data_IF_741408857741
#
_entry.id   IF_741408857741
#
_cell.length_a   1.000
_cell.length_b   1.000
_cell.length_c   1.000
_cell.angle_alpha   90.00
_cell.angle_beta   90.00
_cell.angle_gamma   90.00
#
_symmetry.space_group_name_H-M   'P 1'
#
loop_
_entity.id
_entity.type
_entity.pdbx_description
1 polymer ?
#
# COMPACT_ATOMS: atom_id res chain seq x y z
N UNK A 1 6.21 46.84 -11.27
CA UNK A 1 5.94 45.33 -11.56
C UNK A 1 5.95 44.87 -10.28
N UNK A 2 4.75 44.10 -9.81
CA UNK A 2 4.90 43.29 -8.31
C UNK A 2 4.87 41.59 -8.89
N UNK A 3 6.01 41.44 -8.64
CA UNK A 3 6.76 40.00 -7.91
C UNK A 3 5.68 39.42 -6.86
N UNK A 4 4.75 38.51 -7.68
CA UNK A 4 3.77 37.62 -7.09
C UNK A 4 4.68 36.42 -6.69
N UNK A 5 4.89 36.61 -5.40
CA UNK A 5 6.02 35.58 -4.23
C UNK A 5 4.49 34.37 -3.90
N UNK A 6 4.93 33.85 -5.15
CA UNK A 6 3.75 32.25 -4.86
C UNK A 6 3.89 31.64 -3.41
N UNK A 7 3.87 31.58 -2.68
CA UNK A 7 3.93 31.21 -1.42
C UNK A 7 3.09 29.59 -0.88
N UNK A 8 3.19 29.20 -2.08
CA UNK A 8 2.33 27.80 -2.03
C UNK A 8 3.54 26.61 -2.51
N UNK A 9 4.82 26.52 -2.70
CA UNK A 9 5.54 25.35 -2.17
C UNK A 9 5.38 24.35 -1.27
N UNK A 10 4.23 24.40 -1.09
CA UNK A 10 3.73 23.01 -0.02
C UNK A 10 5.17 21.91 -0.96
N UNK A 11 5.40 21.79 0.46
CA UNK A 11 6.97 20.86 0.00
C UNK A 11 5.43 19.29 -0.97
N UNK A 12 6.70 18.79 -1.77
CA UNK A 12 5.25 17.42 -2.34
C UNK A 12 5.88 16.63 -1.57
N UNK A 13 4.95 16.39 -0.59
CA UNK A 13 4.77 15.00 -0.11
C UNK A 13 5.47 13.90 -1.06
N UNK A 14 6.65 13.06 -0.90
CA UNK A 14 6.71 12.20 -1.65
C UNK A 14 5.78 11.20 -1.25
N UNK A 15 4.79 10.65 -2.39
CA UNK A 15 3.66 9.69 -2.42
C UNK A 15 3.96 9.08 -3.37
N UNK A 16 4.26 7.66 -2.49
CA UNK A 16 4.17 5.97 -3.62
C UNK A 16 2.46 5.62 -3.44
N UNK A 17 2.17 5.60 -4.89
CA UNK A 17 1.22 4.39 -5.10
C UNK A 17 1.05 3.53 -6.04
N UNK A 18 0.18 2.58 -4.90
CA UNK A 18 0.58 0.89 -5.68
C UNK A 18 -0.82 0.29 -6.08
N UNK A 19 -1.24 -0.18 -6.76
CA UNK A 19 -2.07 -0.63 -6.87
C UNK A 19 -2.09 -2.60 -6.98
N UNK A 20 -2.07 -3.47 -6.59
CA UNK A 20 -2.07 -4.73 -6.55
C UNK A 20 -3.42 -5.91 -6.35
N UNK A 21 -3.03 -7.08 -7.11
CA UNK A 21 -3.95 -7.93 -6.75
C UNK A 21 -3.37 -9.05 -6.47
N UNK A 22 -4.12 -10.06 -5.39
CA UNK A 22 -3.73 -11.45 -4.87
C UNK A 22 -5.31 -12.14 -4.92
N UNK A 23 -4.32 -13.03 -4.85
CA UNK A 23 -5.71 -14.89 -4.94
C UNK A 23 -5.85 -15.10 -3.38
N UNK A 24 -7.80 -14.53 -3.35
CA UNK A 24 -8.00 -14.26 -2.08
C UNK A 24 -8.00 -15.50 -1.34
N UNK A 25 -7.36 -16.47 -1.65
CA UNK A 25 -7.35 -18.31 -0.79
C UNK A 25 -5.98 -18.16 -0.38
N UNK A 26 -4.84 -17.84 -1.00
CA UNK A 26 -4.12 -18.32 -1.59
C UNK A 26 -2.90 -16.95 -0.52
N UNK A 27 -3.30 -15.65 -0.82
CA UNK A 27 -2.70 -14.24 -0.77
C UNK A 27 -1.53 -14.21 -1.85
N UNK A 28 -1.63 -15.44 -2.51
CA UNK A 28 -0.28 -15.01 -3.63
C UNK A 28 -0.53 -13.58 -4.28
N UNK A 29 0.42 -12.73 -4.97
CA UNK A 29 0.35 -11.71 -5.48
C UNK A 29 0.40 -11.98 -7.10
N UNK A 30 -0.92 -11.74 -7.58
CA UNK A 30 -1.21 -11.99 -9.21
C UNK A 30 -0.64 -10.99 -10.01
N UNK A 31 -1.02 -9.81 -9.66
CA UNK A 31 -0.55 -8.41 -10.50
C UNK A 31 0.19 -7.46 -9.40
N UNK A 32 1.11 -6.38 -9.91
CA UNK A 32 1.40 -5.13 -9.13
C UNK A 32 1.69 -4.26 -10.50
N UNK A 33 0.61 -2.68 -10.10
CA UNK A 33 0.70 -2.11 -11.04
C UNK A 33 1.63 -1.02 -10.08
N UNK A 34 2.77 -0.37 -10.76
CA UNK A 34 3.71 0.28 -10.27
C UNK A 34 3.84 1.17 -11.26
N UNK A 35 3.45 2.71 -11.22
CA UNK A 35 4.13 3.57 -11.98
C UNK A 35 6.22 3.73 -12.04
N UNK A 36 6.41 4.71 -13.21
CA UNK A 36 7.73 5.45 -12.74
C UNK A 36 8.07 5.16 -11.51
N UNK A 37 7.18 5.99 -10.30
CA UNK A 37 7.69 6.63 -9.16
C UNK A 37 8.07 5.37 -8.85
N UNK A 38 8.07 4.01 -8.31
CA UNK A 38 8.84 2.94 -7.73
C UNK A 38 9.97 2.36 -8.06
N UNK A 39 10.34 2.52 -9.76
CA UNK A 39 11.75 2.39 -10.15
C UNK A 39 13.05 2.99 -9.81
N UNK A 40 12.68 3.95 -8.95
CA UNK A 40 13.56 5.17 -8.45
C UNK A 40 13.22 5.91 -7.61
N UNK A 41 12.36 4.90 -6.40
CA UNK A 41 12.21 5.39 -5.22
C UNK A 41 13.52 4.32 -4.35
N UNK A 42 14.49 5.06 -3.21
CA UNK A 42 14.81 4.27 -2.54
C UNK A 42 14.35 3.29 -1.27
N UNK A 43 13.66 4.27 -0.88
CA UNK A 43 12.88 3.23 0.48
C UNK A 43 12.16 1.89 -0.42
N UNK A 44 11.36 1.88 -1.47
CA UNK A 44 10.55 1.23 -1.60
C UNK A 44 10.81 0.94 -3.12
N UNK A 45 11.89 -0.70 -2.90
CA UNK A 45 11.94 -0.81 -4.25
C UNK A 45 10.90 -1.95 -4.57
N UNK A 46 10.62 -2.30 -5.66
CA UNK A 46 9.73 -3.65 -6.82
C UNK A 46 9.68 -4.91 -5.85
N UNK A 47 10.85 -5.50 -5.09
CA UNK A 47 10.98 -6.86 -4.62
C UNK A 47 10.10 -6.58 -3.30
N UNK A 48 10.02 -5.20 -2.38
CA UNK A 48 9.17 -5.71 -1.26
C UNK A 48 8.12 -5.49 -1.22
N UNK A 49 7.60 -5.08 -2.52
CA UNK A 49 5.56 -5.32 -3.01
C UNK A 49 5.65 -6.48 -3.39
N UNK A 50 6.36 -7.11 -3.98
CA UNK A 50 6.16 -8.62 -4.39
C UNK A 50 6.01 -9.74 -3.53
N UNK A 51 6.65 -9.44 -2.31
CA UNK A 51 6.01 -10.22 -0.70
C UNK A 51 6.16 -9.49 0.32
N UNK A 52 4.68 -10.52 0.46
CA UNK A 52 4.15 -10.08 1.38
C UNK A 52 4.72 -9.98 3.00
N UNK A 53 5.73 -10.83 3.10
CA UNK A 53 5.91 -11.29 4.49
C UNK A 53 7.28 -9.82 4.51
N UNK A 54 7.82 -9.75 3.36
CA UNK A 54 9.09 -8.42 3.82
C UNK A 54 8.10 -6.94 3.60
N UNK A 55 7.12 -7.10 3.29
CA UNK A 55 6.21 -5.78 3.12
C UNK A 55 5.96 -5.51 4.95
N UNK A 56 5.38 -6.63 5.07
CA UNK A 56 4.47 -6.31 6.84
C UNK A 56 5.56 -6.05 7.98
N UNK A 57 6.99 -7.11 7.12
CA UNK A 57 7.87 -6.79 8.64
C UNK A 57 8.96 -6.02 8.49
N UNK A 58 8.31 -4.53 7.96
CA UNK A 58 8.84 -3.52 7.59
C UNK A 58 7.61 -2.60 9.06
N UNK A 59 6.61 -3.40 8.70
CA UNK A 59 5.53 -1.95 9.90
C UNK A 59 5.66 -2.06 11.27
N UNK A 60 5.56 -0.92 11.58
CA UNK A 60 6.39 -0.66 12.82
C UNK A 60 5.62 -1.25 14.04
N UNK A 61 6.32 -2.00 15.54
CA UNK A 61 5.97 -2.52 16.12
C UNK A 61 4.17 -1.90 16.54
N UNK A 62 4.15 -1.04 16.89
CA UNK A 62 2.13 -0.68 17.36
C UNK A 62 1.49 -0.94 16.37
N UNK A 63 1.93 -1.18 14.92
CA UNK A 63 0.95 -0.85 13.83
C UNK A 63 0.74 -2.68 13.33
N UNK A 64 1.78 -3.40 14.05
CA UNK A 64 1.89 -5.19 13.56
C UNK A 64 0.63 -5.57 13.78
N UNK A 65 -0.01 -6.30 12.84
CA UNK A 65 -1.27 -7.39 13.16
C UNK A 65 -2.16 -5.97 12.92
N UNK A 66 -2.42 -5.25 11.95
CA UNK A 66 -3.39 -4.55 11.36
C UNK A 66 -3.84 -5.02 10.18
N UNK A 67 -2.54 -5.71 9.57
CA UNK A 67 -3.40 -6.05 8.02
C UNK A 67 -4.58 -7.55 8.24
N UNK A 68 -4.22 -8.39 9.30
CA UNK A 68 -4.98 -9.63 9.65
C UNK A 68 -6.81 -8.95 10.15
N UNK A 69 -6.32 -7.58 10.94
CA UNK A 69 -7.80 -7.05 11.41
C UNK A 69 -8.52 -6.42 10.02
N UNK A 70 -7.87 -5.68 8.64
CA UNK A 70 -7.97 -5.50 7.35
C UNK A 70 -8.62 -6.89 6.55
N UNK A 71 -7.70 -7.98 6.78
CA UNK A 71 -8.32 -9.32 5.98
C UNK A 71 -9.33 -9.60 6.22
N UNK A 72 -9.72 -9.71 7.72
CA UNK A 72 -11.20 -10.43 8.32
C UNK A 72 -12.17 -9.51 8.07
N UNK A 73 -11.86 -8.11 7.96
CA UNK A 73 -12.66 -6.91 7.55
C UNK A 73 -13.30 -7.32 6.29
N UNK A 74 -12.12 -7.32 5.15
CA UNK A 74 -12.19 -7.62 3.74
C UNK A 74 -13.16 -8.78 3.49
N UNK A 75 -12.92 -9.91 4.13
CA UNK A 75 -13.78 -11.21 4.16
C UNK A 75 -15.42 -11.05 4.44
N UNK A 76 -15.17 -10.28 5.57
CA UNK A 76 -16.25 -10.15 6.16
C UNK A 76 -17.44 -9.19 5.67
N UNK A 77 -17.21 -8.00 5.02
CA UNK A 77 -17.73 -7.01 4.45
C UNK A 77 -17.57 -6.85 3.12
N UNK A 78 -16.71 -7.33 2.71
CA UNK A 78 -16.18 -7.65 0.94
C UNK A 78 -15.33 -6.22 0.54
N UNK A 79 -14.68 -5.52 1.96
CA UNK A 79 -13.90 -4.45 1.79
C UNK A 79 -13.48 -3.94 2.84
N UNK A 80 -12.11 -3.06 2.99
CA UNK A 80 -11.68 -2.78 4.10
C UNK A 80 -10.71 -1.22 4.18
N UNK A 81 -10.09 -0.89 5.13
CA UNK A 81 -9.08 0.22 4.89
C UNK A 81 -8.43 0.56 6.13
N UNK A 82 -6.96 0.66 6.23
CA UNK A 82 -6.47 0.80 7.26
C UNK A 82 -5.40 2.04 7.18
N UNK A 83 -4.50 2.52 8.45
CA UNK A 83 -3.55 2.76 8.24
C UNK A 83 -2.10 2.81 9.00
N UNK A 84 -1.47 2.61 8.94
CA UNK A 84 0.34 2.19 9.58
C UNK A 84 0.96 2.81 9.28
N UNK A 85 2.10 2.84 10.07
CA UNK A 85 3.65 3.20 9.98
C UNK A 85 4.83 2.38 9.78
N UNK A 86 5.29 2.51 8.58
CA UNK A 86 6.41 1.65 8.15
C UNK A 86 7.67 2.19 8.12
N UNK A 87 8.83 1.24 8.32
CA UNK A 87 10.04 1.59 7.65
C UNK A 87 10.31 1.27 6.48
N UNK A 88 11.25 2.39 5.84
CA UNK A 88 11.59 2.22 4.45
C UNK A 88 13.04 1.31 4.40
N UNK A 89 13.71 1.23 3.21
CA UNK A 89 14.85 0.35 2.96
C UNK A 89 15.93 1.50 3.52
N UNK A 90 15.51 2.73 3.04
CA UNK A 90 16.57 3.73 3.31
C UNK A 90 16.62 4.28 5.02
N UNK A 91 15.74 3.34 5.46
CA UNK A 91 15.48 4.32 7.35
C UNK A 91 14.24 5.19 7.36
N UNK A 92 13.99 5.30 6.34
CA UNK A 92 12.97 6.55 6.33
C UNK A 92 11.52 6.03 6.87
N UNK A 93 10.70 7.03 7.51
CA UNK A 93 9.49 6.53 8.34
C UNK A 93 8.40 6.81 7.05
N UNK A 94 7.50 5.85 6.77
CA UNK A 94 6.37 6.52 6.02
C UNK A 94 5.26 6.09 6.83
N UNK A 95 3.93 6.38 6.91
CA UNK A 95 2.38 6.32 6.51
C UNK A 95 1.78 5.70 5.47
N UNK A 96 1.65 4.49 5.73
CA UNK A 96 0.51 4.21 4.57
C UNK A 96 -1.02 3.75 5.02
N UNK A 97 -1.92 4.51 3.75
CA UNK A 97 -2.81 3.71 3.47
C UNK A 97 -3.39 2.42 3.10
N UNK A 98 -3.85 1.70 3.17
CA UNK A 98 -3.84 0.33 2.71
C UNK A 98 -5.39 -0.06 2.60
N UNK A 99 -6.18 -0.11 1.31
CA UNK A 99 -7.22 -0.67 1.08
C UNK A 99 -7.31 -1.67 0.26
N UNK A 100 -8.85 -2.25 0.63
CA UNK A 100 -8.83 -3.56 -0.05
C UNK A 100 -10.01 -3.74 -0.18
N UNK A 101 -10.45 -4.24 -1.58
CA UNK A 101 -11.43 -5.22 -2.26
C UNK A 101 -11.60 -6.65 -2.60
N UNK A 102 -12.78 -6.95 -1.64
CA UNK A 102 -12.66 -8.72 -2.24
C UNK A 102 -13.67 -8.53 -3.46
N UNK A 103 -13.43 -8.64 -4.40
CA UNK A 103 -13.75 -9.08 -6.06
C UNK A 103 -14.55 -10.82 -6.10
N UNK A 104 -15.34 -10.89 -5.69
CA UNK A 104 -15.31 -12.73 -5.90
C UNK A 104 -16.47 -12.58 -7.37
N UNK A 105 -16.35 -13.67 -7.95
CA UNK A 105 -16.76 -13.86 -9.80
C UNK A 105 -18.28 -14.59 -9.18
N UNK A 106 -19.14 -14.32 -9.39
CA UNK A 106 -20.22 -14.48 -9.64
C UNK A 106 -20.49 -16.14 -10.46
N UNK A 107 -20.45 -17.28 -9.15
CA UNK A 107 -20.81 -18.23 -8.98
C UNK A 107 -19.32 -19.07 -9.78
N UNK A 108 -18.75 -19.33 -8.63
CA UNK A 108 -17.88 -20.79 -8.45
C UNK A 108 -16.10 -20.33 -8.43
N UNK A 109 -15.31 -18.93 -8.81
CA UNK A 109 -14.56 -18.38 -9.30
C UNK A 109 -13.66 -18.37 -8.13
N UNK A 110 -12.49 -18.62 -8.01
CA UNK A 110 -11.62 -18.01 -7.37
C UNK A 110 -11.15 -16.44 -6.57
N UNK A 111 -11.43 -15.52 -5.41
CA UNK A 111 -11.80 -14.82 -5.46
C UNK A 111 -10.16 -14.04 -5.24
N UNK A 112 -10.58 -12.60 -6.20
CA UNK A 112 -9.28 -11.81 -6.02
C UNK A 112 -9.70 -10.89 -4.97
N UNK A 113 -8.65 -10.34 -4.26
CA UNK A 113 -8.47 -9.18 -3.23
C UNK A 113 -7.74 -7.88 -4.06
N UNK A 114 -8.24 -7.01 -4.64
CA UNK A 114 -7.74 -6.17 -5.27
C UNK A 114 -7.37 -5.32 -4.28
N UNK A 115 -6.50 -4.48 -4.17
CA UNK A 115 -5.18 -3.59 -3.13
C UNK A 115 -4.80 -2.47 -3.14
N UNK A 116 -4.94 -1.55 -2.46
CA UNK A 116 -4.21 -0.50 -2.82
C UNK A 116 -3.26 0.20 -1.95
N UNK A 117 -1.91 0.74 -1.86
CA UNK A 117 -0.92 0.91 -0.80
C UNK A 117 -0.66 2.67 -1.47
N UNK A 118 -0.85 3.66 -0.41
CA UNK A 118 -0.69 5.25 -0.55
C UNK A 118 0.39 5.44 0.53
N UNK A 119 1.78 5.32 0.06
CA UNK A 119 2.85 5.57 1.07
C UNK A 119 3.30 7.03 0.92
N UNK A 120 2.97 7.92 2.19
CA UNK A 120 3.27 8.91 2.35
C UNK A 120 4.19 9.37 2.88
N UNK A 121 5.65 9.53 2.84
CA UNK A 121 6.91 10.21 3.69
C UNK A 121 6.39 10.83 4.83
N UNK A 122 6.86 10.80 6.10
CA UNK A 122 6.52 11.35 6.97
C UNK A 122 7.38 12.34 7.25
#
# INVERSE_FOLDING_TARGET
MKMLINKNASAEKEVVRIHWERDAETFNLLSLQTGEELTAHPAFSLPVFRDSDAWYRRMLPGDAGKELGLLKEVYTKGKGKIRYSMLGLDGSEWLVTESMELKVPRGEGKGIIQGKWICEKK
#
